data_IF_228311044396
#
_entry.id   IF_228311044396
#
_cell.length_a   1.000
_cell.length_b   1.000
_cell.length_c   1.000
_cell.angle_alpha   90.00
_cell.angle_beta   90.00
_cell.angle_gamma   90.00
#
_symmetry.space_group_name_H-M   'P 1'
#
loop_
_entity.id
_entity.type
_entity.pdbx_description
1 polymer ?
#
# COMPACT_ATOMS: atom_id res chain seq x y z
N UNK A 1 -71.69 -23.77 19.05
CA UNK A 1 -71.41 -23.79 20.70
C UNK A 1 -70.63 -25.24 20.74
N UNK A 2 -69.52 -25.68 20.63
CA UNK A 2 -68.05 -24.99 20.48
C UNK A 2 -67.02 -25.38 19.91
N UNK A 3 -66.53 -24.78 18.61
CA UNK A 3 -65.32 -24.57 18.09
C UNK A 3 -64.64 -24.01 18.62
N UNK A 4 -64.11 -24.03 20.24
CA UNK A 4 -62.59 -22.58 20.15
C UNK A 4 -61.65 -23.69 20.77
N UNK A 5 -61.35 -24.31 19.79
CA UNK A 5 -60.31 -25.39 20.18
C UNK A 5 -58.85 -24.50 20.31
N UNK A 6 -58.07 -23.81 21.14
CA UNK A 6 -57.20 -22.95 20.82
C UNK A 6 -56.18 -23.85 19.76
N UNK A 7 -54.97 -23.64 19.48
CA UNK A 7 -54.32 -23.67 18.59
C UNK A 7 -53.21 -24.15 18.97
N UNK A 8 -52.45 -25.26 19.11
CA UNK A 8 -51.28 -26.27 19.70
C UNK A 8 -50.25 -24.91 20.11
N UNK A 9 -49.68 -24.75 21.51
CA UNK A 9 -49.05 -23.84 21.64
C UNK A 9 -47.58 -24.35 20.74
N UNK A 10 -47.12 -23.51 19.86
CA UNK A 10 -46.10 -23.81 19.22
C UNK A 10 -44.62 -23.61 19.90
N UNK A 11 -44.15 -24.54 20.40
CA UNK A 11 -43.03 -25.10 20.96
C UNK A 11 -42.05 -24.36 20.16
N UNK A 12 -41.11 -23.31 20.80
CA UNK A 12 -40.20 -22.89 20.69
C UNK A 12 -39.27 -23.53 20.11
N UNK A 13 -38.69 -22.92 18.55
CA UNK A 13 -37.68 -23.66 17.71
C UNK A 13 -36.00 -23.94 18.80
N UNK A 14 -35.72 -24.58 19.80
CA UNK A 14 -34.44 -24.31 20.15
C UNK A 14 -33.36 -23.92 19.45
N UNK A 15 -34.04 -24.63 18.75
CA UNK A 15 -32.36 -24.74 17.61
C UNK A 15 -32.06 -24.13 16.46
N UNK A 16 -32.61 -22.99 16.47
CA UNK A 16 -32.73 -22.18 15.36
C UNK A 16 -31.77 -20.89 15.74
N UNK A 17 -30.27 -20.64 15.52
CA UNK A 17 -29.40 -19.67 16.01
C UNK A 17 -29.49 -18.78 14.54
N UNK A 18 -30.45 -17.75 14.70
CA UNK A 18 -30.62 -16.70 13.92
C UNK A 18 -29.39 -15.54 13.72
N UNK A 19 -28.33 -15.84 14.40
CA UNK A 19 -27.14 -14.96 14.68
C UNK A 19 -26.23 -15.74 13.47
N UNK A 20 -26.31 -16.78 13.43
CA UNK A 20 -25.59 -17.58 12.23
C UNK A 20 -25.64 -17.21 10.69
N UNK A 21 -27.20 -16.72 10.75
CA UNK A 21 -27.44 -16.34 9.43
C UNK A 21 -26.83 -15.01 9.05
N UNK A 22 -27.07 -14.01 10.43
CA UNK A 22 -26.31 -12.58 10.08
C UNK A 22 -25.18 -12.97 9.56
N UNK A 23 -24.12 -13.92 10.64
CA UNK A 23 -22.99 -13.88 10.61
C UNK A 23 -22.23 -14.29 8.91
N UNK A 24 -23.50 -15.34 8.12
CA UNK A 24 -23.17 -15.74 6.81
C UNK A 24 -23.20 -14.25 6.16
N UNK A 25 -24.64 -13.75 6.29
CA UNK A 25 -24.31 -12.82 5.69
C UNK A 25 -23.83 -11.24 5.34
N UNK A 26 -23.13 -11.04 6.81
CA UNK A 26 -21.79 -10.30 6.66
C UNK A 26 -20.81 -10.99 5.98
N UNK A 27 -20.17 -12.39 6.37
CA UNK A 27 -19.36 -13.27 5.32
C UNK A 27 -19.02 -12.86 4.00
N UNK A 28 -20.67 -12.71 3.60
CA UNK A 28 -21.22 -12.23 1.78
C UNK A 28 -20.37 -11.17 1.78
N UNK A 29 -20.65 -10.26 2.23
CA UNK A 29 -20.15 -8.51 2.49
C UNK A 29 -18.83 -8.23 2.30
N UNK A 30 -17.91 -9.34 3.07
CA UNK A 30 -17.04 -9.59 3.13
C UNK A 30 -16.14 -9.48 1.62
N UNK A 31 -16.93 -11.24 1.09
CA UNK A 31 -16.26 -11.37 0.18
C UNK A 31 -16.65 -10.74 -1.35
N UNK A 32 -17.97 -10.07 -1.35
CA UNK A 32 -18.36 -9.11 -2.31
C UNK A 32 -17.33 -8.25 -2.37
N UNK A 33 -16.61 -7.58 -1.31
CA UNK A 33 -16.17 -6.18 -1.14
C UNK A 33 -14.33 -6.52 -1.43
N UNK A 34 -14.65 -7.79 -1.69
CA UNK A 34 -12.92 -8.15 -1.97
C UNK A 34 -12.87 -8.47 -3.40
N UNK A 35 -13.59 -8.98 -4.36
CA UNK A 35 -13.92 -8.90 -5.22
C UNK A 35 -14.06 -7.58 -6.26
N UNK A 36 -14.55 -6.62 -5.61
CA UNK A 36 -15.18 -5.82 -6.14
C UNK A 36 -13.90 -4.58 -6.09
N UNK A 37 -12.65 -4.51 -5.04
CA UNK A 37 -11.43 -4.27 -5.19
C UNK A 37 -10.40 -4.55 -6.31
N UNK A 38 -10.83 -6.51 -5.82
CA UNK A 38 -9.57 -6.84 -7.29
C UNK A 38 -10.27 -6.45 -8.43
N UNK A 39 -11.67 -6.44 -8.83
CA UNK A 39 -11.93 -6.48 -9.91
C UNK A 39 -11.62 -4.85 -10.72
N UNK A 40 -11.76 -4.00 -9.65
CA UNK A 40 -11.24 -2.33 -9.96
C UNK A 40 -10.04 -2.32 -10.21
N UNK A 41 -8.76 -3.37 -9.54
CA UNK A 41 -7.56 -3.17 -9.66
C UNK A 41 -6.85 -4.05 -11.09
N UNK A 42 -7.85 -5.09 -11.93
CA UNK A 42 -7.51 -6.10 -12.36
C UNK A 42 -6.89 -5.43 -13.92
N UNK A 43 -8.19 -4.23 -14.65
CA UNK A 43 -8.10 -3.23 -15.60
C UNK A 43 -5.80 -2.95 -15.82
N UNK A 44 -6.22 -2.21 -14.55
CA UNK A 44 -4.71 -1.33 -14.56
C UNK A 44 -3.85 -2.17 -14.59
N UNK A 45 -3.54 -3.49 -13.91
CA UNK A 45 -2.91 -4.62 -13.80
C UNK A 45 -2.44 -5.32 -14.97
N UNK A 46 -3.62 -5.63 -16.13
CA UNK A 46 -3.57 -5.91 -17.32
C UNK A 46 -2.99 -5.11 -18.46
N UNK A 47 -3.55 -3.62 -18.19
CA UNK A 47 -2.35 -2.44 -18.72
C UNK A 47 -1.21 -2.46 -18.81
N UNK A 48 -0.84 -3.02 -17.15
CA UNK A 48 0.62 -2.92 -17.08
C UNK A 48 1.25 -4.09 -17.35
N UNK A 49 0.80 -5.06 -18.09
CA UNK A 49 1.53 -5.95 -18.10
C UNK A 49 1.52 -5.61 -19.81
N UNK A 50 0.67 -5.24 -20.30
CA UNK A 50 0.96 -5.08 -21.25
C UNK A 50 2.08 -3.92 -21.68
N UNK A 51 2.17 -2.94 -21.02
CA UNK A 51 3.31 -1.74 -21.23
C UNK A 51 4.79 -2.44 -20.77
N UNK A 52 4.59 -3.34 -19.79
CA UNK A 52 5.72 -4.05 -18.82
C UNK A 52 6.62 -4.95 -20.51
N UNK A 53 5.66 -5.94 -21.42
CA UNK A 53 6.35 -6.49 -22.19
C UNK A 53 6.98 -5.33 -23.12
N UNK A 54 6.20 -4.34 -24.01
CA UNK A 54 6.67 -3.30 -25.10
C UNK A 54 7.83 -2.95 -24.22
N UNK A 55 7.69 -2.31 -22.89
CA UNK A 55 8.78 -1.32 -22.89
C UNK A 55 10.05 -2.50 -22.64
N UNK A 56 10.15 -3.66 -21.64
CA UNK A 56 11.35 -4.11 -21.87
C UNK A 56 12.41 -4.25 -23.32
N UNK A 57 11.07 -4.57 -24.32
CA UNK A 57 11.79 -4.68 -25.71
C UNK A 57 12.11 -3.50 -26.19
N UNK A 58 11.77 -2.10 -25.66
CA UNK A 58 11.80 -0.92 -26.66
C UNK A 58 13.16 -0.59 -25.57
N UNK A 59 13.52 -0.49 -24.55
CA UNK A 59 14.39 -0.02 -23.66
C UNK A 59 16.03 -0.12 -23.59
N UNK A 60 15.68 -1.63 -24.35
CA UNK A 60 17.09 -1.93 -25.29
C UNK A 60 17.45 -1.12 -26.17
N UNK A 61 16.68 -1.24 -27.40
CA UNK A 61 16.81 -0.28 -28.58
C UNK A 61 17.02 1.32 -28.09
N UNK A 62 16.29 1.56 -27.06
CA UNK A 62 17.08 3.31 -26.67
C UNK A 62 18.20 3.13 -25.91
N UNK A 63 18.75 2.31 -25.14
CA UNK A 63 20.04 2.06 -24.33
C UNK A 63 20.92 2.06 -25.81
N UNK A 64 21.01 1.65 -26.66
CA UNK A 64 21.92 1.62 -27.90
C UNK A 64 21.98 2.66 -28.19
N UNK A 65 20.94 3.54 -28.80
CA UNK A 65 20.76 5.49 -29.04
C UNK A 65 21.53 5.66 -28.46
N UNK A 66 21.07 5.40 -26.94
CA UNK A 66 21.85 6.75 -26.05
C UNK A 66 22.76 6.32 -25.96
N UNK A 67 23.33 5.28 -26.32
CA UNK A 67 24.82 4.85 -25.85
C UNK A 67 26.04 5.08 -26.80
N UNK A 68 25.80 5.26 -28.08
CA UNK A 68 26.23 5.70 -29.53
C UNK A 68 26.64 7.64 -29.04
N UNK A 69 25.01 8.52 -28.62
CA UNK A 69 24.89 9.97 -28.11
C UNK A 69 26.16 9.81 -27.36
N UNK A 70 26.08 8.98 -25.92
CA UNK A 70 26.99 9.54 -24.69
C UNK A 70 28.49 9.08 -25.17
N UNK A 71 28.82 8.12 -26.26
CA UNK A 71 30.20 8.07 -26.56
C UNK A 71 30.46 9.43 -27.65
N UNK A 72 29.76 9.46 -28.32
CA UNK A 72 30.19 10.82 -29.27
C UNK A 72 30.35 11.77 -28.03
N UNK A 73 29.35 12.36 -27.01
CA UNK A 73 29.63 13.44 -26.29
C UNK A 73 30.63 13.31 -25.32
N UNK A 74 30.89 12.34 -24.57
CA UNK A 74 31.89 11.65 -24.11
C UNK A 74 33.64 12.35 -24.85
N UNK A 75 33.67 11.26 -26.18
CA UNK A 75 34.99 11.90 -26.69
C UNK A 75 35.01 13.74 -26.93
N UNK A 76 34.12 14.20 -27.41
CA UNK A 76 33.99 15.72 -27.87
C UNK A 76 34.03 16.49 -26.61
N UNK A 77 33.55 15.85 -25.58
CA UNK A 77 33.47 17.06 -24.28
C UNK A 77 35.01 16.91 -23.81
N UNK A 78 35.71 15.42 -24.15
CA UNK A 78 37.22 15.67 -23.43
C UNK A 78 37.95 16.36 -24.23
N UNK A 79 38.35 15.97 -25.77
CA UNK A 79 38.55 17.45 -26.07
C UNK A 79 38.31 19.12 -25.91
N UNK A 80 37.21 19.12 -25.26
CA UNK A 80 36.77 20.55 -25.12
C UNK A 80 37.36 20.97 -24.02
N UNK A 81 36.96 19.81 -22.77
CA UNK A 81 37.66 20.27 -21.35
C UNK A 81 39.23 20.59 -21.70
N UNK A 82 39.99 19.67 -22.81
CA UNK A 82 41.39 19.64 -22.76
C UNK A 82 41.96 21.35 -22.77
N UNK A 83 41.36 21.83 -24.26
CA UNK A 83 41.49 23.30 -24.98
C UNK A 83 41.00 24.27 -23.79
N UNK A 84 39.55 23.84 -23.14
CA UNK A 84 39.53 24.75 -22.10
C UNK A 84 40.55 25.15 -20.91
N UNK A 85 40.78 24.89 -20.34
CA UNK A 85 41.99 24.06 -19.57
C UNK A 85 43.09 25.14 -20.01
N UNK A 86 43.37 24.72 -21.30
CA UNK A 86 44.72 25.50 -21.56
C UNK A 86 44.67 27.33 -22.08
N UNK A 87 43.39 27.74 -21.49
CA UNK A 87 43.06 29.16 -22.15
C UNK A 87 41.86 29.85 -20.74
N UNK A 88 41.82 29.10 -20.39
CA UNK A 88 41.12 29.83 -18.42
C UNK A 88 42.59 29.87 -17.19
N UNK A 89 42.60 30.69 -16.58
CA UNK A 89 43.58 30.94 -15.55
C UNK A 89 43.63 29.48 -14.21
N UNK A 90 44.09 29.39 -13.81
CA UNK A 90 44.27 28.30 -12.84
C UNK A 90 43.24 28.39 -11.68
N UNK A 91 42.96 30.10 -11.98
CA UNK A 91 42.11 30.83 -10.20
C UNK A 91 40.75 30.64 -10.85
N UNK A 92 40.83 30.81 -12.04
CA UNK A 92 39.12 30.78 -12.18
C UNK A 92 38.91 29.03 -12.21
N UNK A 93 39.64 28.27 -13.05
CA UNK A 93 39.28 26.94 -13.42
C UNK A 93 38.68 26.28 -11.59
N UNK A 94 39.72 27.03 -10.62
CA UNK A 94 39.76 26.39 -8.97
C UNK A 94 38.29 27.01 -8.80
N UNK A 95 38.06 27.89 -8.68
CA UNK A 95 36.81 28.33 -8.27
C UNK A 95 35.61 27.71 -9.43
N UNK A 96 35.61 27.87 -10.62
CA UNK A 96 34.30 27.23 -11.03
C UNK A 96 34.18 26.05 -10.61
N UNK A 97 35.53 25.19 -10.58
CA UNK A 97 35.27 23.78 -10.07
C UNK A 97 34.10 23.83 -8.33
N UNK A 98 34.67 24.17 -7.80
CA UNK A 98 34.45 24.47 -6.00
C UNK A 98 32.67 25.08 -6.54
N UNK A 99 32.42 26.07 -7.34
CA UNK A 99 31.05 26.46 -7.30
C UNK A 99 30.09 25.02 -8.00
N UNK A 100 30.66 24.66 -8.63
CA UNK A 100 30.21 23.47 -9.59
C UNK A 100 29.89 21.97 -8.91
N UNK A 101 30.96 22.03 -7.44
CA UNK A 101 31.00 20.83 -6.58
C UNK A 101 29.78 21.07 -5.32
N UNK A 102 29.72 22.61 -4.86
CA UNK A 102 28.83 23.27 -4.02
C UNK A 102 27.16 22.96 -4.91
N UNK A 103 27.66 23.35 -5.85
CA UNK A 103 25.71 23.23 -6.49
C UNK A 103 25.56 21.62 -6.35
N UNK A 104 26.30 20.95 -6.87
CA UNK A 104 26.28 19.15 -6.92
C UNK A 104 25.43 18.84 -5.79
N UNK A 105 26.38 19.00 -4.25
CA UNK A 105 26.01 19.42 -3.18
C UNK A 105 24.41 19.27 -2.73
N UNK A 106 24.36 20.39 -3.60
CA UNK A 106 23.09 20.99 -3.10
C UNK A 106 21.81 20.66 -3.94
N UNK A 107 21.91 20.09 -5.14
CA UNK A 107 21.13 19.57 -5.92
C UNK A 107 21.05 17.60 -5.35
N UNK A 108 21.84 17.40 -5.09
CA UNK A 108 21.65 16.10 -4.21
C UNK A 108 21.20 15.77 -3.12
N UNK A 109 20.75 16.91 -2.25
CA UNK A 109 20.57 17.18 -1.03
C UNK A 109 18.78 17.27 -1.57
N UNK A 110 18.36 17.70 -2.43
CA UNK A 110 17.02 17.92 -2.49
C UNK A 110 16.35 17.42 -4.02
N UNK A 111 17.31 16.39 -5.03
CA UNK A 111 16.94 15.42 -5.80
C UNK A 111 16.36 14.23 -5.16
N UNK A 112 15.76 13.65 -5.54
CA UNK A 112 15.45 11.77 -5.11
C UNK A 112 16.84 11.47 -5.89
N UNK A 113 17.41 10.69 -5.04
CA UNK A 113 18.20 9.75 -5.49
C UNK A 113 17.91 9.28 -6.99
N UNK A 114 19.07 8.89 -8.11
CA UNK A 114 18.57 8.20 -9.07
C UNK A 114 18.61 6.74 -8.82
N UNK A 115 17.48 5.84 -9.62
CA UNK A 115 17.94 4.35 -9.41
C UNK A 115 16.60 3.84 -9.23
N UNK A 116 16.18 2.18 -8.41
CA UNK A 116 15.21 2.22 -8.23
C UNK A 116 14.04 2.36 -7.53
N UNK A 117 12.54 3.25 -8.30
CA UNK A 117 11.69 4.16 -6.91
C UNK A 117 10.92 3.13 -6.90
N UNK A 118 11.11 2.43 -7.02
CA UNK A 118 9.75 1.40 -6.35
C UNK A 118 9.68 1.16 -5.00
N UNK A 119 8.61 1.31 -4.69
CA UNK A 119 7.60 1.60 -2.90
C UNK A 119 8.30 0.51 -1.98
N UNK A 120 7.31 -0.20 -1.30
CA UNK A 120 7.35 -1.53 -0.13
C UNK A 120 6.98 -1.94 -0.80
N UNK A 121 7.29 -3.32 -0.28
CA UNK A 121 6.69 -4.24 -1.02
C UNK A 121 6.33 -5.10 -0.50
N UNK A 122 6.06 -4.81 1.37
CA UNK A 122 6.00 -5.84 2.38
C UNK A 122 4.36 -5.44 2.92
N UNK A 123 3.46 -6.26 2.27
CA UNK A 123 2.21 -5.96 2.43
C UNK A 123 1.66 -6.45 4.11
N UNK A 124 1.00 -6.75 4.65
CA UNK A 124 0.27 -7.45 5.98
C UNK A 124 -0.59 -7.76 5.70
N UNK A 125 -1.75 -8.93 5.39
CA UNK A 125 -3.40 -8.73 4.70
C UNK A 125 -3.81 -9.18 5.97
N UNK A 126 -3.50 -9.43 7.10
CA UNK A 126 -4.02 -9.76 8.11
C UNK A 126 -4.44 -8.81 9.13
N UNK A 127 -5.62 -8.81 9.61
CA UNK A 127 -6.02 -7.85 10.96
C UNK A 127 -6.78 -8.71 12.11
N UNK A 128 -5.65 -8.16 13.72
CA UNK A 128 -6.16 -8.43 14.09
C UNK A 128 -7.72 -8.15 14.87
N UNK A 129 -8.38 -9.15 15.84
CA UNK A 129 -9.52 -8.64 16.42
C UNK A 129 -9.42 -7.92 17.74
N UNK A 130 -8.47 -7.19 18.28
CA UNK A 130 -7.97 -6.82 19.11
C UNK A 130 -7.92 -5.07 18.96
N UNK A 131 -7.83 -5.25 17.43
CA UNK A 131 -7.14 -3.51 16.89
C UNK A 131 -8.30 -2.56 16.88
N UNK A 132 -8.43 -1.48 17.10
CA UNK A 132 -9.50 -0.75 16.52
C UNK A 132 -10.11 -0.42 15.46
N UNK A 133 -11.21 -0.79 14.80
CA UNK A 133 -11.62 -0.12 13.48
C UNK A 133 -10.52 1.38 12.69
N UNK A 134 -9.98 1.71 13.45
CA UNK A 134 -9.63 3.30 12.87
C UNK A 134 -8.29 3.03 12.56
N UNK A 135 -8.01 1.41 13.28
CA UNK A 135 -6.54 1.09 12.28
C UNK A 135 -6.06 0.45 11.41
N UNK A 136 -7.57 -0.20 11.11
CA UNK A 136 -7.65 -1.48 9.82
C UNK A 136 -7.63 -0.21 8.92
N UNK A 137 -8.18 1.05 8.92
CA UNK A 137 -8.68 2.07 8.32
C UNK A 137 -7.36 2.65 7.64
N UNK A 138 -6.45 2.99 8.73
CA UNK A 138 -5.51 3.81 8.08
C UNK A 138 -4.34 2.76 7.62
N UNK A 139 -4.34 1.55 7.48
CA UNK A 139 -3.73 0.41 7.07
C UNK A 139 -3.60 0.46 5.92
N UNK A 140 -5.08 0.37 5.48
CA UNK A 140 -5.93 0.39 4.21
C UNK A 140 -5.04 1.56 3.08
N UNK A 141 -5.42 2.65 3.94
CA UNK A 141 -4.52 4.31 3.34
C UNK A 141 -3.18 4.17 3.39
N UNK A 142 -2.99 3.70 3.52
CA UNK A 142 -1.59 3.45 3.61
C UNK A 142 -1.16 2.93 2.75
N UNK A 143 -1.70 1.40 2.26
CA UNK A 143 -1.59 0.81 1.28
C UNK A 143 -2.07 1.05 0.40
N UNK A 144 -2.99 1.88 -0.25
CA UNK A 144 -2.91 2.85 -1.12
C UNK A 144 -2.34 3.49 -1.31
N UNK A 145 -1.39 4.55 -0.48
CA UNK A 145 -0.17 5.42 -0.48
C UNK A 145 0.97 4.48 -1.25
N UNK A 146 1.15 3.10 -0.91
CA UNK A 146 2.96 2.60 -1.19
C UNK A 146 1.87 1.82 -2.36
N UNK A 147 1.08 1.39 -2.66
CA UNK A 147 0.94 1.23 -4.47
C UNK A 147 0.49 2.15 -5.58
N UNK A 148 0.01 3.17 -4.76
CA UNK A 148 0.42 4.51 -5.90
C UNK A 148 1.80 4.97 -5.81
N UNK A 149 2.97 4.88 -5.04
CA UNK A 149 4.11 5.19 -5.31
C UNK A 149 4.59 4.19 -6.07
N UNK A 150 4.17 2.61 -6.30
CA UNK A 150 4.95 1.47 -7.07
C UNK A 150 4.14 1.89 -8.49
N UNK A 151 2.84 2.21 -8.37
CA UNK A 151 1.92 2.80 -9.45
C UNK A 151 2.93 3.70 -10.47
N UNK A 152 3.23 5.06 -9.71
CA UNK A 152 4.12 5.74 -10.50
C UNK A 152 5.27 5.63 -10.89
N UNK A 153 6.13 4.80 -10.26
CA UNK A 153 7.55 4.20 -10.43
C UNK A 153 7.62 3.29 -11.54
N UNK A 154 6.49 2.35 -11.86
CA UNK A 154 6.43 2.14 -12.78
C UNK A 154 6.11 2.32 -14.65
N UNK A 155 4.71 3.82 -14.21
CA UNK A 155 4.52 4.55 -14.78
C UNK A 155 5.98 5.34 -15.65
N UNK A 156 6.40 5.84 -14.77
CA UNK A 156 7.74 6.53 -14.89
C UNK A 156 9.18 5.87 -15.82
N UNK A 157 8.98 4.26 -15.26
CA UNK A 157 9.92 3.30 -16.28
C UNK A 157 9.29 3.31 -17.21
N UNK A 158 8.24 3.01 -17.76
CA UNK A 158 7.72 2.84 -19.34
C UNK A 158 8.14 4.24 -20.03
N UNK A 159 8.00 5.03 -19.04
CA UNK A 159 8.20 6.43 -20.09
C UNK A 159 10.42 6.34 -20.36
N UNK A 160 10.73 6.02 -19.95
CA UNK A 160 12.07 5.85 -19.94
C UNK A 160 12.85 5.52 -21.34
N UNK A 161 11.97 4.63 -22.17
CA UNK A 161 12.32 4.20 -23.56
C UNK A 161 12.63 5.32 -24.03
N UNK A 162 11.76 6.35 -24.41
CA UNK A 162 11.45 7.57 -24.79
C UNK A 162 12.73 8.83 -24.29
N UNK A 163 12.58 9.16 -22.95
CA UNK A 163 13.08 9.60 -22.09
C UNK A 163 14.47 9.56 -22.25
N UNK A 164 15.23 8.33 -22.23
CA UNK A 164 16.53 8.51 -21.99
C UNK A 164 17.32 8.24 -23.31
N UNK A 165 16.84 8.19 -24.46
CA UNK A 165 17.37 8.72 -26.13
C UNK A 165 17.41 10.77 -26.30
N UNK A 166 16.12 10.77 -25.64
CA UNK A 166 16.43 12.31 -25.78
C UNK A 166 17.01 13.01 -24.60
N UNK A 167 17.44 13.05 -23.80
CA UNK A 167 18.07 12.99 -22.87
C UNK A 167 19.42 12.87 -23.18
N UNK A 168 19.92 11.21 -23.86
CA UNK A 168 21.43 11.75 -24.10
C UNK A 168 21.64 12.73 -25.29
N UNK A 169 20.40 12.98 -26.60
CA UNK A 169 20.48 13.46 -27.45
C UNK A 169 20.89 14.79 -27.32
N UNK A 170 20.42 15.37 -26.00
CA UNK A 170 20.22 17.00 -26.01
C UNK A 170 21.54 16.94 -24.90
N UNK A 171 21.57 15.74 -24.55
CA UNK A 171 23.90 16.22 -23.57
C UNK A 171 24.62 16.20 -25.13
N UNK A 172 24.72 15.58 -26.16
CA UNK A 172 25.10 15.41 -27.14
C UNK A 172 24.95 16.80 -27.62
N UNK A 173 23.80 17.23 -28.06
CA UNK A 173 23.67 18.77 -28.93
C UNK A 173 24.19 20.06 -27.60
N UNK A 174 24.62 19.47 -26.38
CA UNK A 174 24.83 20.89 -25.99
C UNK A 174 26.49 20.93 -25.87
N UNK A 175 26.86 19.55 -25.65
CA UNK A 175 28.73 19.52 -25.67
C UNK A 175 28.84 20.08 -27.39
N UNK A 176 28.18 19.74 -28.22
CA UNK A 176 28.36 20.20 -29.30
C UNK A 176 28.39 21.82 -29.40
N UNK A 177 27.47 22.34 -28.85
CA UNK A 177 27.77 24.12 -28.81
C UNK A 177 28.58 24.28 -28.27
N UNK A 178 28.83 24.17 -26.89
CA UNK A 178 30.44 24.17 -26.32
C UNK A 178 31.59 24.29 -27.16
N UNK A 179 31.33 23.08 -27.98
CA UNK A 179 32.47 23.31 -29.09
C UNK A 179 32.44 24.22 -30.00
N UNK A 180 31.38 24.04 -30.52
CA UNK A 180 31.36 25.65 -31.48
C UNK A 180 31.25 26.70 -30.74
N UNK A 181 31.49 27.31 -29.58
CA UNK A 181 31.22 28.44 -28.80
C UNK A 181 32.82 28.66 -28.62
N UNK A 182 33.26 27.41 -28.18
CA UNK A 182 35.13 27.73 -27.93
C UNK A 182 35.52 27.84 -29.42
N UNK A 183 35.50 27.26 -30.22
CA UNK A 183 35.87 27.46 -31.62
C UNK A 183 35.76 29.28 -32.38
N UNK A 184 35.02 29.87 -32.13
CA UNK A 184 34.20 30.89 -32.52
C UNK A 184 35.04 31.81 -32.02
N UNK A 185 35.86 32.90 -33.11
CA UNK A 185 36.84 33.95 -33.09
C UNK A 185 36.11 35.12 -32.49
N UNK A 186 35.64 35.00 -31.22
CA UNK A 186 35.33 36.26 -30.98
C UNK A 186 36.25 36.59 -29.14
N UNK A 187 36.71 37.76 -29.27
CA UNK A 187 37.59 38.80 -28.12
C UNK A 187 36.28 38.17 -26.73
N UNK A 188 34.91 38.66 -26.54
CA UNK A 188 34.24 38.68 -26.11
C UNK A 188 33.90 37.26 -25.07
N UNK A 189 34.69 36.56 -25.50
CA UNK A 189 33.91 35.11 -25.16
C UNK A 189 34.42 34.78 -23.83
N UNK A 190 33.25 34.37 -23.06
CA UNK A 190 33.34 33.76 -21.37
C UNK A 190 33.56 32.20 -21.66
N UNK A 191 34.71 32.58 -21.54
CA UNK A 191 35.72 30.71 -21.36
C UNK A 191 35.54 30.51 -20.08
N UNK A 192 34.55 31.24 -18.62
CA UNK A 192 34.80 30.50 -17.59
C UNK A 192 33.20 29.79 -17.46
N UNK A 193 32.22 30.64 -18.53
CA UNK A 193 31.48 30.14 -18.92
C UNK A 193 30.57 28.47 -19.66
N UNK A 194 31.74 28.83 -20.79
CA UNK A 194 31.94 27.94 -21.23
C UNK A 194 32.37 26.01 -20.69
N UNK A 195 33.35 26.98 -19.60
CA UNK A 195 34.10 25.90 -18.90
C UNK A 195 33.30 25.13 -17.59
N UNK A 196 32.29 25.93 -17.01
CA UNK A 196 31.03 25.92 -16.54
C UNK A 196 30.18 24.87 -16.99
N UNK A 197 29.18 25.24 -18.59
CA UNK A 197 28.90 23.93 -18.63
C UNK A 197 29.76 23.09 -19.39
N UNK A 198 30.69 22.98 -19.25
CA UNK A 198 31.51 21.51 -19.74
C UNK A 198 31.24 20.65 -18.50
N UNK A 199 31.66 21.59 -17.29
CA UNK A 199 31.10 20.81 -15.98
C UNK A 199 30.05 19.86 -15.51
N UNK A 200 28.70 20.82 -16.31
CA UNK A 200 27.43 20.06 -15.91
C UNK A 200 27.38 18.90 -17.21
N UNK A 201 28.14 18.95 -18.20
CA UNK A 201 27.99 17.90 -18.80
C UNK A 201 28.53 16.84 -18.77
N UNK A 202 29.53 17.17 -18.11
CA UNK A 202 30.32 15.95 -17.94
C UNK A 202 29.78 14.95 -16.56
N UNK A 203 29.11 15.92 -15.56
CA UNK A 203 28.43 15.36 -14.42
C UNK A 203 27.11 14.85 -14.76
N UNK A 204 26.48 15.08 -16.28
CA UNK A 204 25.08 14.89 -17.02
C UNK A 204 25.67 13.20 -17.74
N UNK A 205 26.84 13.37 -17.88
CA UNK A 205 27.40 12.20 -18.39
C UNK A 205 27.76 10.99 -17.41
N UNK A 206 27.80 11.06 -16.28
CA UNK A 206 27.66 9.90 -15.20
C UNK A 206 26.99 9.18 -15.75
N UNK A 207 27.13 7.94 -14.68
CA UNK A 207 26.22 6.21 -15.14
C UNK A 207 24.87 6.74 -14.21
N UNK A 208 25.15 7.51 -13.47
CA UNK A 208 23.50 7.73 -12.12
C UNK A 208 22.89 9.09 -12.95
N UNK A 209 23.33 9.79 -13.58
CA UNK A 209 22.33 10.82 -14.48
C UNK A 209 22.27 10.42 -15.74
N UNK A 210 23.22 10.05 -16.57
CA UNK A 210 22.30 9.68 -18.21
C UNK A 210 21.67 8.75 -18.19
N UNK A 211 21.57 7.21 -17.01
CA UNK A 211 20.83 6.20 -16.88
C UNK A 211 20.19 5.94 -15.82
N UNK A 212 20.08 6.98 -15.44
CA UNK A 212 19.44 6.66 -13.87
C UNK A 212 19.69 6.24 -12.43
N UNK A 213 20.59 5.78 -12.71
CA UNK A 213 21.10 4.16 -12.23
C UNK A 213 21.61 3.12 -12.19
N UNK A 214 20.70 3.06 -13.69
CA UNK A 214 20.71 1.83 -14.14
C UNK A 214 22.07 1.28 -14.90
N UNK A 215 22.52 0.14 -14.55
CA UNK A 215 23.84 -0.17 -14.95
C UNK A 215 23.94 -0.72 -16.23
N UNK A 216 22.65 -2.07 -16.04
CA UNK A 216 22.35 -2.89 -16.92
C UNK A 216 21.04 -2.78 -17.35
N UNK A 217 20.67 -3.33 -18.71
CA UNK A 217 19.49 -3.39 -18.94
C UNK A 217 18.15 -4.20 -18.04
N UNK A 218 19.26 -4.95 -17.52
CA UNK A 218 18.37 -6.31 -16.38
C UNK A 218 18.31 -5.25 -15.14
N UNK A 219 19.03 -4.12 -14.57
CA UNK A 219 18.65 -3.78 -13.76
C UNK A 219 17.45 -2.74 -13.36
N UNK A 220 17.20 -2.53 -14.85
CA UNK A 220 15.94 -1.35 -15.68
C UNK A 220 14.52 -2.68 -15.52
N UNK A 221 14.66 -3.85 -15.90
CA UNK A 221 14.02 -4.69 -16.05
C UNK A 221 13.30 -5.19 -14.17
N UNK A 222 14.14 -5.64 -13.73
CA UNK A 222 14.19 -5.67 -12.18
C UNK A 222 13.57 -4.69 -11.24
N UNK A 223 13.53 -3.29 -11.60
CA UNK A 223 12.96 -2.51 -11.12
C UNK A 223 11.19 -1.95 -11.53
N UNK A 224 11.44 -2.26 -12.95
CA UNK A 224 9.95 -3.02 -13.22
C UNK A 224 9.45 -4.03 -12.84
N UNK A 225 9.85 -4.71 -12.57
CA UNK A 225 8.99 -6.29 -12.36
C UNK A 225 8.61 -5.91 -10.46
N UNK A 226 9.63 -5.42 -9.69
CA UNK A 226 9.35 -4.74 -8.51
C UNK A 226 8.29 -4.16 -8.29
N UNK A 227 8.31 -2.91 -9.08
CA UNK A 227 7.18 -1.98 -9.03
C UNK A 227 6.05 -2.48 -9.32
N UNK A 228 5.63 -3.25 -10.57
CA UNK A 228 4.46 -3.85 -10.73
C UNK A 228 4.31 -4.85 -9.41
N UNK A 229 5.15 -5.85 -9.08
CA UNK A 229 4.62 -6.59 -8.40
C UNK A 229 4.26 -6.08 -6.92
N UNK A 230 4.82 -5.32 -6.68
CA UNK A 230 4.52 -4.58 -5.48
C UNK A 230 3.23 -3.76 -5.12
N UNK A 231 2.87 -3.35 -6.55
CA UNK A 231 1.66 -2.73 -6.90
C UNK A 231 0.48 -4.19 -6.56
N UNK A 232 0.72 -5.05 -7.20
CA UNK A 232 -0.22 -6.63 -7.24
C UNK A 232 -0.38 -6.73 -5.60
N UNK A 233 0.44 -6.88 -5.14
CA UNK A 233 0.57 -7.25 -3.76
C UNK A 233 -0.16 -6.39 -2.41
N UNK A 234 0.44 -5.06 -2.78
CA UNK A 234 -0.45 -4.13 -2.19
C UNK A 234 -2.08 -4.27 -2.43
N UNK A 235 -2.50 -4.26 -3.98
CA UNK A 235 -3.71 -4.46 -4.27
C UNK A 235 -4.97 -5.56 -3.76
N UNK A 236 -3.78 -6.93 -3.79
CA UNK A 236 -4.27 -7.93 -2.92
C UNK A 236 -4.52 -7.65 -1.41
N UNK A 237 -3.60 -6.94 -1.03
CA UNK A 237 -3.85 -7.05 0.57
C UNK A 237 -4.87 -5.98 0.82
N UNK A 238 -5.29 -4.79 0.25
CA UNK A 238 -5.98 -4.10 0.25
C UNK A 238 -7.48 -4.56 0.16
N UNK A 239 -7.32 -5.35 -1.11
CA UNK A 239 -9.06 -6.15 -1.31
C UNK A 239 -9.35 -6.97 -0.04
N UNK A 240 -7.94 -7.78 0.73
CA UNK A 240 -8.74 -8.31 1.60
C UNK A 240 -8.96 -7.58 2.82
N UNK A 241 -8.58 -6.87 3.31
CA UNK A 241 -8.65 -5.14 4.32
C UNK A 241 -9.76 -4.55 4.06
N UNK A 242 -9.95 -4.65 2.88
CA UNK A 242 -11.69 -3.75 2.71
C UNK A 242 -12.66 -4.86 3.19
N UNK A 243 -12.27 -6.30 2.40
CA UNK A 243 -12.99 -7.20 2.75
C UNK A 243 -13.57 -7.47 4.02
N UNK A 244 -12.29 -7.26 5.13
CA UNK A 244 -12.88 -7.09 6.75
C UNK A 244 -13.80 -6.22 7.15
N UNK A 245 -13.00 -5.22 6.60
CA UNK A 245 -13.51 -3.63 6.65
C UNK A 245 -15.42 -3.96 6.79
N UNK A 246 -15.81 -4.23 5.54
CA UNK A 246 -17.29 -4.25 5.34
C UNK A 246 -17.82 -5.56 6.22
N UNK A 247 -17.05 -6.76 6.67
CA UNK A 247 -17.46 -7.45 7.19
C UNK A 247 -18.06 -6.75 8.75
N UNK A 248 -17.20 -6.04 9.45
CA UNK A 248 -17.34 -5.34 10.53
C UNK A 248 -17.97 -4.79 10.80
N UNK A 249 -18.06 -3.57 9.74
CA UNK A 249 -18.98 -2.77 9.27
C UNK A 249 -20.61 -3.07 9.30
N UNK A 250 -20.81 -4.55 8.39
CA UNK A 250 -21.85 -5.11 8.36
C UNK A 250 -22.52 -5.87 9.88
N UNK A 251 -21.68 -6.23 10.76
CA UNK A 251 -22.00 -6.35 12.41
C UNK A 251 -22.16 -5.51 13.01
N UNK A 252 -21.55 -4.30 12.77
CA UNK A 252 -21.79 -3.29 13.91
C UNK A 252 -23.46 -3.02 13.07
N UNK A 253 -23.21 -2.76 12.58
CA UNK A 253 -24.91 -2.04 11.61
C UNK A 253 -25.62 -2.98 12.13
N UNK A 254 -25.33 -4.07 12.26
CA UNK A 254 -26.83 -5.69 12.80
C UNK A 254 -26.73 -5.24 14.14
N UNK A 255 -25.80 -5.63 14.81
CA UNK A 255 -25.72 -4.75 16.22
C UNK A 255 -26.57 -4.03 16.51
N UNK A 256 -26.35 -2.64 15.95
CA UNK A 256 -27.06 -1.31 16.16
C UNK A 256 -28.45 -1.26 15.75
N UNK A 257 -28.79 -2.40 14.76
CA UNK A 257 -30.00 -2.40 14.25
C UNK A 257 -31.16 -3.50 15.67
N UNK A 258 -30.32 -4.68 15.49
CA UNK A 258 -31.27 -5.54 17.18
C UNK A 258 -31.50 -4.65 18.38
N UNK A 259 -30.66 -3.64 18.78
CA UNK A 259 -30.32 -2.60 19.73
C UNK A 259 -31.84 -1.57 19.85
N UNK A 260 -31.37 -0.90 17.93
CA UNK A 260 -33.23 -0.55 17.64
C UNK A 260 -34.07 -1.22 18.41
N UNK A 261 -33.99 -1.99 17.39
CA UNK A 261 -35.90 -3.04 17.35
C UNK A 261 -35.84 -3.16 18.84
N UNK A 262 -34.74 -3.42 20.10
CA UNK A 262 -35.23 -3.97 21.36
C UNK A 262 -35.65 -2.60 22.04
N UNK A 263 -35.22 -1.39 21.60
CA UNK A 263 -35.64 -0.21 22.29
C UNK A 263 -37.10 0.52 21.84
N UNK A 264 -37.63 -0.33 20.80
CA UNK A 264 -38.51 0.08 20.02
C UNK A 264 -39.99 -0.77 20.30
N UNK A 265 -39.68 -2.20 20.80
CA UNK A 265 -40.34 -3.43 21.20
C UNK A 265 -40.18 -3.64 22.66
N UNK A 266 -39.67 -3.12 23.84
CA UNK A 266 -38.69 -3.46 25.11
C UNK A 266 -39.78 -4.53 25.71
N UNK A 267 -41.56 -4.21 25.43
CA UNK A 267 -41.61 -5.59 26.05
C UNK A 267 -42.38 -6.72 25.22
N UNK A 268 -42.31 -6.48 23.87
CA UNK A 268 -42.32 -7.89 23.70
C UNK A 268 -41.02 -8.31 23.88
N UNK A 269 -39.27 -8.20 24.22
CA UNK A 269 -38.51 -8.91 24.33
C UNK A 269 -38.47 -9.13 25.67
N UNK A 270 -38.97 -8.39 26.72
CA UNK A 270 -39.03 -8.73 28.29
C UNK A 270 -39.63 -10.26 27.92
N UNK A 271 -41.17 -10.36 27.61
CA UNK A 271 -42.15 -11.31 27.45
C UNK A 271 -41.49 -12.41 26.45
N UNK A 272 -40.85 -12.28 25.73
CA UNK A 272 -40.28 -13.04 25.02
C UNK A 272 -38.53 -13.94 26.22
N UNK A 273 -38.08 -13.18 26.55
CA UNK A 273 -37.28 -13.84 27.50
C UNK A 273 -37.51 -14.65 28.71
N UNK A 274 -38.71 -13.81 29.32
CA UNK A 274 -39.80 -14.22 30.70
C UNK A 274 -39.73 -15.63 30.42
N UNK A 275 -40.44 -16.33 28.95
CA UNK A 275 -40.70 -17.21 28.59
C UNK A 275 -39.60 -17.89 28.49
N UNK A 276 -38.68 -17.54 28.11
CA UNK A 276 -37.11 -18.32 27.80
C UNK A 276 -36.31 -18.42 29.56
N UNK A 277 -36.37 -18.32 30.46
CA UNK A 277 -36.20 -18.27 31.61
C UNK A 277 -37.24 -18.96 32.51
N UNK A 278 -38.50 -18.65 32.52
CA UNK A 278 -39.20 -19.61 32.95
C UNK A 278 -40.20 -20.04 32.08
N UNK A 279 -39.62 -21.15 31.50
CA UNK A 279 -40.77 -22.20 30.68
C UNK A 279 -41.92 -22.55 31.29
N UNK A 280 -43.41 -23.51 30.98
CA UNK A 280 -44.00 -23.12 31.72
C UNK A 280 -43.91 -25.28 32.05
N UNK A 281 -43.84 -25.10 33.29
CA UNK A 281 -44.07 -26.57 34.08
C UNK A 281 -44.92 -27.72 33.52
N UNK A 282 -43.74 -28.57 32.41
CA UNK A 282 -44.34 -29.28 31.86
C UNK A 282 -45.01 -30.71 32.97
N UNK A 283 -45.28 -30.17 34.38
CA UNK A 283 -45.41 -31.35 35.69
C UNK A 283 -46.87 -31.17 35.15
N UNK A 284 -47.69 -32.00 34.18
CA UNK A 284 -48.53 -32.76 33.88
C UNK A 284 -48.61 -33.53 33.28
N UNK A 285 -48.07 -34.29 33.39
CA UNK A 285 -48.01 -35.56 32.88
C UNK A 285 -48.02 -36.88 34.17
N UNK A 286 -48.74 -36.81 34.32
CA UNK A 286 -49.34 -37.75 35.35
C UNK A 286 -48.17 -39.46 35.25
N UNK A 287 -47.80 -39.61 36.45
CA UNK A 287 -47.29 -41.13 36.88
C UNK A 287 -47.00 -41.96 35.79
N UNK A 288 -45.89 -42.40 35.35
CA UNK A 288 -45.30 -43.66 35.74
C UNK A 288 -43.87 -43.68 36.31
N UNK A 289 -43.68 -44.34 37.81
CA UNK A 289 -42.86 -44.48 38.61
C UNK A 289 -41.46 -45.55 37.66
N UNK A 290 -40.19 -44.72 37.66
CA UNK A 290 -39.33 -45.57 38.08
C UNK A 290 -37.95 -45.10 38.10
N UNK A 291 -37.30 -45.40 39.40
CA UNK A 291 -36.15 -45.02 40.05
C UNK A 291 -35.11 -44.78 39.58
N UNK A 292 -34.37 -43.61 39.59
CA UNK A 292 -33.02 -43.68 39.79
C UNK A 292 -32.69 -43.62 38.02
N UNK A 293 -31.69 -42.30 37.56
CA UNK A 293 -30.26 -42.13 38.84
C UNK A 293 -30.15 -40.57 38.68
N UNK A 294 -29.40 -39.94 38.67
CA UNK A 294 -28.91 -38.55 38.57
C UNK A 294 -28.50 -37.80 37.32
N UNK A 295 -29.38 -36.89 37.88
CA UNK A 295 -29.65 -35.84 36.70
C UNK A 295 -29.09 -34.57 37.97
N UNK A 296 -27.81 -34.10 37.54
CA UNK A 296 -27.65 -32.54 38.27
C UNK A 296 -28.32 -31.67 37.75
N UNK A 297 -28.35 -30.47 38.59
CA UNK A 297 -29.31 -29.83 38.47
C UNK A 297 -29.06 -28.70 37.39
N UNK A 298 -29.75 -28.64 36.19
CA UNK A 298 -29.48 -27.79 35.50
C UNK A 298 -29.64 -26.00 35.92
N UNK A 299 -28.30 -25.69 36.64
CA UNK A 299 -27.78 -24.31 36.61
C UNK A 299 -28.20 -23.24 35.43
N UNK A 300 -30.06 -23.16 36.17
CA UNK A 300 -29.88 -21.89 35.00
C UNK A 300 -28.93 -20.70 35.68
N UNK A 301 -28.68 -20.14 34.98
CA UNK A 301 -27.55 -19.66 35.47
C UNK A 301 -27.77 -17.66 35.89
N UNK A 302 -29.08 -17.51 36.50
CA UNK A 302 -29.86 -16.62 37.25
C UNK A 302 -28.84 -16.43 38.74
N UNK A 303 -28.15 -15.50 38.66
CA UNK A 303 -27.90 -15.54 39.81
C UNK A 303 -26.36 -16.01 40.93
N UNK A 304 -25.06 -16.56 40.49
CA UNK A 304 -24.25 -16.06 41.38
C UNK A 304 -22.96 -15.13 41.20
N UNK A 305 -23.37 -13.84 41.49
CA UNK A 305 -22.27 -13.18 41.75
C UNK A 305 -20.74 -13.50 42.77
N UNK A 306 -20.05 -14.32 42.46
CA UNK A 306 -18.85 -14.02 42.89
C UNK A 306 -18.41 -13.02 43.01
N UNK A 307 -18.53 -12.42 44.03
CA UNK A 307 -17.24 -11.49 44.66
C UNK A 307 -15.87 -12.01 44.74
N UNK A 308 -14.83 -11.67 43.74
CA UNK A 308 -13.48 -11.96 43.96
C UNK A 308 -13.07 -11.02 44.30
N UNK A 309 -13.39 -10.95 46.18
CA UNK A 309 -12.25 -9.81 46.96
C UNK A 309 -10.78 -9.41 46.28
N UNK A 310 -10.29 -8.36 45.90
CA UNK A 310 -9.30 -7.79 45.27
C UNK A 310 -8.09 -7.40 46.87
N UNK A 311 -7.46 -8.71 47.19
CA UNK A 311 -6.97 -8.49 48.23
C UNK A 311 -5.42 -7.16 47.55
N UNK A 312 -5.04 -6.00 48.08
CA UNK A 312 -4.17 -5.55 48.13
C UNK A 312 -3.48 -6.36 48.97
N UNK A 313 -2.12 -6.07 48.58
CA UNK A 313 -0.74 -5.78 49.29
C UNK A 313 0.14 -5.84 48.25
N UNK A 314 0.91 -4.86 48.03
CA UNK A 314 1.82 -4.16 49.20
C UNK A 314 3.23 -4.63 48.46
N UNK A 315 3.73 -3.78 47.65
CA UNK A 315 5.16 -4.41 47.56
C UNK A 315 5.86 -3.34 46.14
N UNK A 316 6.49 -1.88 46.97
CA UNK A 316 7.15 -1.35 47.08
C UNK A 316 8.88 -1.81 46.45
N UNK A 317 9.45 -1.87 45.62
CA UNK A 317 11.22 -2.18 45.50
C UNK A 317 11.65 -1.16 44.29
N UNK A 318 12.54 0.27 44.93
CA UNK A 318 13.18 1.04 44.93
C UNK A 318 14.22 0.26 43.91
N UNK A 319 14.94 0.80 43.30
CA UNK A 319 16.23 1.01 42.72
C UNK A 319 17.14 0.13 42.02
N UNK A 320 18.21 -0.23 40.84
CA UNK A 320 19.36 1.04 40.73
C UNK A 320 19.52 0.86 39.01
#
# INVERSE_FOLDING_TARGET
>A
MDQNTPPPAEQPCTDCDLGAIEDLACSAKRFQKQADVANGSLAALTEARAKFATARADYQAARDIAQANVRTAKTQLADVLETLRCKIDDSDEDCVKRAFQNVVVAIRACAKEPGCCAGPGDFDPTWDSDEPLSALVGRIEQYRSDVAVSTDCFAALVKEQTDLPARAAAIKTEVAAIATGLAADSPDKDLVRLFARALVARWQLKQRQVWLGYATVNDYVDCMCTSITNAMKGWEAIAILEGIRAELDCKAAAAAAACEKKQQDIVAEVMAEYVRCCPPDDSDNGSQEDESNESGPRDCGCGHDHHHGHERDGGAKTST
#
